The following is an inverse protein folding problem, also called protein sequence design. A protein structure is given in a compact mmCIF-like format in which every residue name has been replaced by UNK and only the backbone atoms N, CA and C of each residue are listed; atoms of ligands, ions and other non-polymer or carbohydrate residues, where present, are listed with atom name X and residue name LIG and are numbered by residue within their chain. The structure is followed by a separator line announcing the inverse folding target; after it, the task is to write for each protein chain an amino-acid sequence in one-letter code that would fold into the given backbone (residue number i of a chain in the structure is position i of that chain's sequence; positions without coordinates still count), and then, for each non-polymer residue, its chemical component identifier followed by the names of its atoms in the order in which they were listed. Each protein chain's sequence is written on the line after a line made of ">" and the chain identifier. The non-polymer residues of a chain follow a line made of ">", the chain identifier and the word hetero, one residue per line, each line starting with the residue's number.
data_IF_581616521266
#
_entry.id   IF_581616521266
#
_cell.length_a   1.000
_cell.length_b   1.000
_cell.length_c   1.000
_cell.angle_alpha   90.00
_cell.angle_beta   90.00
_cell.angle_gamma   90.00
#
_symmetry.space_group_name_H-M   'P 1'
#
loop_
_entity.id
_entity.type
_entity.pdbx_description
1 polymer ?
#
# COMPACT_ATOMS: atom_id res chain seq x y z
N UNK A 1 -11.09 -13.07 1.42
CA UNK A 1 -9.96 -12.44 0.75
C UNK A 1 -9.94 -12.19 -0.43
N UNK A 2 -9.90 -10.67 -0.79
CA UNK A 2 -10.18 -10.70 -1.94
C UNK A 2 -8.50 -9.34 -2.07
N UNK A 3 -8.00 -9.66 -2.79
CA UNK A 3 -6.29 -9.09 -2.57
C UNK A 3 -6.02 -8.63 -3.83
N UNK A 4 -5.38 -7.40 -4.42
CA UNK A 4 -4.64 -7.29 -5.65
C UNK A 4 -3.45 -7.03 -5.32
N UNK A 5 -2.77 -8.02 -6.70
CA UNK A 5 -1.24 -8.04 -6.85
C UNK A 5 -1.11 -6.51 -7.68
N UNK A 6 0.40 -6.14 -7.27
CA UNK A 6 0.83 -4.71 -8.00
C UNK A 6 2.22 -4.86 -8.04
N UNK A 7 3.01 -5.09 -9.41
CA UNK A 7 4.37 -4.68 -9.16
C UNK A 7 4.72 -3.58 -9.22
N UNK A 8 5.84 -3.40 -8.17
CA UNK A 8 6.23 -1.95 -8.23
C UNK A 8 7.91 -2.08 -8.17
N UNK A 9 8.58 -0.75 -8.70
CA UNK A 9 9.42 -0.62 -8.77
C UNK A 9 10.32 -0.68 -7.44
N UNK A 10 11.53 -0.98 -7.39
CA UNK A 10 12.24 -1.25 -5.82
C UNK A 10 12.32 0.96 -5.42
N UNK A 11 12.17 1.53 -6.37
CA UNK A 11 12.28 2.91 -5.71
C UNK A 11 10.83 2.99 -4.90
N UNK A 12 9.51 2.40 -5.74
CA UNK A 12 8.02 2.90 -5.28
C UNK A 12 8.05 1.79 -3.57
N UNK A 13 8.77 0.94 -3.78
CA UNK A 13 8.74 0.38 -2.48
C UNK A 13 9.80 0.74 -0.96
N UNK A 14 10.69 1.69 -1.58
CA UNK A 14 11.66 2.19 -0.57
C UNK A 14 10.51 3.28 -0.30
N UNK A 15 9.53 4.16 -1.30
CA UNK A 15 8.64 5.57 -0.98
C UNK A 15 7.65 5.30 0.12
N UNK A 16 7.53 4.23 -0.23
CA UNK A 16 6.07 3.55 0.75
C UNK A 16 6.87 3.19 2.28
N UNK A 17 7.79 2.37 2.27
CA UNK A 17 8.38 2.01 3.58
C UNK A 17 8.14 3.21 4.52
N UNK A 18 9.01 4.31 3.40
CA UNK A 18 9.50 5.55 4.20
C UNK A 18 8.02 6.43 4.64
N UNK A 19 6.79 6.35 3.65
CA UNK A 19 5.84 7.25 4.17
C UNK A 19 4.64 6.82 5.05
N UNK A 20 4.98 5.30 4.57
CA UNK A 20 3.55 4.59 6.01
C UNK A 20 4.68 3.91 6.79
N UNK A 21 4.32 4.63 7.92
CA UNK A 21 5.41 4.06 9.35
C UNK A 21 4.31 3.48 10.40
N UNK A 22 3.51 2.73 9.62
CA UNK A 22 2.41 2.08 10.34
C UNK A 22 2.56 0.39 10.23
N UNK A 23 2.58 -0.30 10.99
CA UNK A 23 2.96 -1.93 10.67
C UNK A 23 1.72 -2.20 10.72
N UNK A 24 0.47 -1.75 11.11
CA UNK A 24 -0.93 -2.25 11.09
C UNK A 24 -1.15 -2.00 9.39
N UNK A 25 -1.06 -0.59 8.81
CA UNK A 25 -1.44 -0.21 7.22
C UNK A 25 -0.42 -0.85 6.82
N UNK A 26 0.95 -1.22 6.71
CA UNK A 26 2.02 -1.76 5.81
C UNK A 26 2.59 -2.64 6.63
N UNK A 27 2.84 -3.67 6.51
CA UNK A 27 3.70 -5.00 7.01
C UNK A 27 3.80 -5.93 6.00
N UNK A 28 5.63 -6.55 5.88
CA UNK A 28 6.09 -7.29 5.16
C UNK A 28 5.32 -8.48 5.52
N UNK A 29 5.07 -9.77 4.37
CA UNK A 29 5.25 -10.82 4.75
C UNK A 29 6.30 -11.81 4.84
N UNK A 30 6.18 -12.93 4.96
CA UNK A 30 7.50 -13.86 5.16
C UNK A 30 8.11 -14.10 3.85
N UNK A 31 7.40 -13.80 2.58
CA UNK A 31 7.93 -13.73 1.05
C UNK A 31 8.75 -12.83 0.55
N UNK A 32 8.76 -11.79 1.61
CA UNK A 32 9.48 -10.29 1.03
C UNK A 32 8.40 -9.32 0.47
N UNK A 33 7.10 -9.99 0.50
CA UNK A 33 6.01 -8.60 -0.54
C UNK A 33 5.38 -8.07 0.84
N UNK A 34 5.73 -6.40 0.08
CA UNK A 34 4.55 -5.28 1.22
C UNK A 34 3.28 -5.74 0.92
N UNK A 35 2.85 -5.64 1.88
CA UNK A 35 1.26 -6.37 2.43
C UNK A 35 0.37 -4.77 2.42
N UNK A 36 -0.32 -4.23 2.50
CA UNK A 36 -1.34 -3.40 2.95
C UNK A 36 -2.98 -3.41 2.91
N UNK A 37 -3.22 -3.38 4.03
CA UNK A 37 -4.76 -3.57 4.56
C UNK A 37 -5.40 -2.27 3.93
N UNK A 38 -6.42 -2.53 2.99
CA UNK A 38 -7.26 -1.61 2.46
C UNK A 38 -8.11 -0.60 3.31
N UNK A 39 -8.34 -1.35 4.60
CA UNK A 39 -9.28 -0.70 5.74
C UNK A 39 -8.27 0.03 6.75
N UNK A 40 -7.06 -0.25 6.91
CA UNK A 40 -6.39 0.53 7.85
C UNK A 40 -5.66 1.29 6.84
N UNK A 41 -5.52 1.57 5.56
CA UNK A 41 -4.85 2.38 4.41
C UNK A 41 -6.17 3.66 4.37
N UNK A 42 -7.43 3.14 4.41
CA UNK A 42 -8.23 4.11 4.55
C UNK A 42 -8.60 5.01 5.85
N UNK A 43 -8.31 4.62 7.07
CA UNK A 43 -7.99 5.70 8.18
C UNK A 43 -6.63 6.35 8.20
N UNK A 44 -5.95 5.61 7.77
CA UNK A 44 -4.36 6.30 7.88
C UNK A 44 -4.19 7.29 6.29
N UNK A 45 -4.62 7.24 5.86
CA UNK A 45 -4.88 8.08 4.27
C UNK A 45 -5.66 9.59 4.95
N UNK A 46 -6.59 9.25 5.49
CA UNK A 46 -8.06 10.49 6.40
C UNK A 46 -7.70 12.06 6.35
N UNK A 47 -5.75 12.27 6.89
CA UNK A 47 -5.35 13.26 6.52
C UNK A 47 -4.03 13.70 6.40
N UNK A 48 -4.09 12.92 4.98
CA UNK A 48 -2.76 12.61 4.11
C UNK A 48 -3.25 13.54 2.95
N UNK A 49 -2.97 14.41 2.04
CA UNK A 49 -3.44 14.67 0.92
C UNK A 49 -1.88 15.64 0.45
N UNK A 50 -1.27 14.35 -0.50
CA UNK A 50 -1.95 13.58 -1.03
C UNK A 50 -1.37 12.52 -0.41
N UNK A 51 -2.77 11.42 -0.73
CA UNK A 51 -2.26 10.26 0.27
C UNK A 51 -1.33 9.18 -0.31
N UNK A 52 -0.32 8.65 0.12
CA UNK A 52 0.70 8.04 0.20
C UNK A 52 1.05 7.15 -1.14
N UNK A 53 -0.08 6.12 -1.30
CA UNK A 53 -0.42 5.24 -2.23
C UNK A 53 -0.44 5.99 -3.58
N UNK A 54 -1.64 6.32 -3.63
CA UNK A 54 -1.94 7.23 -4.93
C UNK A 54 -0.55 7.85 -5.82
N UNK A 55 0.04 8.76 -4.77
CA UNK A 55 0.91 9.68 -5.14
C UNK A 55 2.42 8.36 -5.57
N UNK A 56 3.21 7.58 -4.62
CA UNK A 56 3.91 6.91 -5.30
C UNK A 56 3.23 5.65 -6.42
N UNK A 57 2.33 5.16 -6.09
CA UNK A 57 1.69 3.62 -6.85
C UNK A 57 1.13 4.04 -8.62
N UNK A 58 0.46 5.42 -8.06
CA UNK A 58 -0.67 6.21 -8.45
C UNK A 58 -2.00 5.46 -8.77
N UNK A 59 -2.68 6.70 -8.55
CA UNK A 59 -4.28 6.16 -8.13
C UNK A 59 -5.05 5.16 -9.77
N UNK A 60 -4.88 5.21 -10.32
CA UNK A 60 -5.26 4.47 -11.17
C UNK A 60 -4.97 3.01 -11.33
N UNK A 61 -3.89 2.37 -10.28
CA UNK A 61 -3.85 1.08 -10.30
C UNK A 61 -4.12 0.66 -8.73
N UNK A 62 -4.76 1.22 -8.26
CA UNK A 62 -5.56 0.97 -6.76
C UNK A 62 -6.85 0.87 -7.07
N UNK A 63 -7.32 -0.82 -7.00
CA UNK A 63 -8.95 -0.86 -6.40
C UNK A 63 -8.73 -0.85 -5.27
N UNK A 64 -10.14 0.10 -5.01
CA UNK A 64 -9.80 -0.09 -3.43
C UNK A 64 -11.42 -0.68 -2.93
N UNK A 65 -12.18 -1.77 -3.50
CA UNK A 65 -12.41 -2.60 -3.38
C UNK A 65 -12.13 -4.63 -3.10
N UNK A 66 -10.73 -4.34 -3.25
CA UNK A 66 -10.04 -5.57 -2.41
C UNK A 66 -9.82 -5.08 -0.68
N UNK A 67 -9.21 -6.24 0.01
CA UNK A 67 -8.91 -6.10 1.07
C UNK A 67 -7.64 -5.92 1.58
N UNK A 68 -6.93 -6.45 0.51
CA UNK A 68 -5.39 -5.94 0.45
C UNK A 68 -4.82 -5.79 -1.04
N UNK A 69 -3.70 -4.69 -0.56
CA UNK A 69 -3.00 -4.62 -1.47
C UNK A 69 -1.58 -5.43 -1.69
N UNK A 70 -0.88 -6.28 -2.41
CA UNK A 70 -0.14 -6.88 -2.26
C UNK A 70 1.14 -6.51 -3.90
N UNK A 71 2.20 -5.84 -3.18
CA UNK A 71 3.62 -5.42 -3.55
C UNK A 71 4.71 -5.97 -3.41
N UNK A 72 5.13 -6.59 -4.92
CA UNK A 72 5.96 -7.44 -5.21
C UNK A 72 7.17 -6.96 -6.48
#
# INVERSE_FOLDING_TARGET
>A
MSVQDISIANNQRKRLLKAINDDTVLFEDESGDLVVSVAAYNEFKRDLDPAPLESIVGAKQLDFSVEFFVFH
#
